data_IF_668225709539
#
_entry.id   IF_668225709539
#
_cell.length_a   1.000
_cell.length_b   1.000
_cell.length_c   1.000
_cell.angle_alpha   90.00
_cell.angle_beta   90.00
_cell.angle_gamma   90.00
#
_symmetry.space_group_name_H-M   'P 1'
#
loop_
_entity.id
_entity.type
_entity.pdbx_description
1 polymer ?
#
# COMPACT_ATOMS: atom_id res chain seq x y z
N UNK A 1 -18.87 1.05 -8.01
CA UNK A 1 -18.34 -0.75 -8.72
C UNK A 1 -17.52 -0.16 -9.53
N UNK A 2 -17.05 1.05 -10.02
CA UNK A 2 -16.15 1.13 -11.34
C UNK A 2 -14.83 1.03 -11.01
N UNK A 3 -14.34 1.19 -9.46
CA UNK A 3 -13.04 1.21 -8.90
C UNK A 3 -12.94 -0.46 -8.35
N UNK A 4 -13.48 -0.96 -8.32
CA UNK A 4 -13.28 -2.56 -7.80
C UNK A 4 -13.46 -3.54 -9.23
N UNK A 5 -14.01 -2.53 -10.34
CA UNK A 5 -13.90 -3.35 -11.89
C UNK A 5 -12.68 -3.12 -12.11
N UNK A 6 -11.49 -1.90 -11.77
CA UNK A 6 -10.56 -1.37 -12.54
C UNK A 6 -9.41 -2.12 -11.63
N UNK A 7 -9.47 -2.73 -10.18
CA UNK A 7 -8.44 -3.71 -9.69
C UNK A 7 -8.81 -4.84 -10.16
N UNK A 8 -9.67 -5.43 -10.93
CA UNK A 8 -9.67 -7.00 -11.13
C UNK A 8 -9.54 -6.89 -12.49
N UNK A 9 -9.12 -5.96 -13.19
CA UNK A 9 -8.92 -6.20 -14.83
C UNK A 9 -7.47 -5.74 -14.53
N UNK A 10 -6.53 -4.88 -13.59
CA UNK A 10 -5.47 -5.09 -13.69
C UNK A 10 -5.00 -6.08 -13.53
N UNK A 11 -5.41 -6.66 -12.12
CA UNK A 11 -4.80 -8.31 -11.85
C UNK A 11 -4.72 -8.84 -13.16
N UNK A 12 -5.98 -9.68 -14.06
CA UNK A 12 -6.29 -10.11 -15.07
C UNK A 12 -5.33 -9.89 -15.84
N UNK A 13 -5.14 -8.05 -16.18
CA UNK A 13 -3.92 -7.85 -17.44
C UNK A 13 -2.28 -8.28 -16.78
N UNK A 14 -2.00 -8.19 -15.19
CA UNK A 14 -0.15 -8.47 -15.16
C UNK A 14 -0.70 -10.10 -15.36
N UNK A 15 -1.79 -11.11 -14.66
CA UNK A 15 -2.02 -12.48 -14.96
C UNK A 15 -1.69 -12.54 -16.37
N UNK A 16 -1.89 -12.11 -17.28
CA UNK A 16 -1.64 -12.59 -18.93
C UNK A 16 -0.52 -11.72 -19.16
N UNK A 17 0.51 -11.60 -18.32
CA UNK A 17 1.40 -11.06 -18.98
C UNK A 17 1.48 -9.63 -20.23
N UNK A 18 -0.02 -8.98 -20.16
CA UNK A 18 -0.43 -7.97 -21.14
C UNK A 18 0.17 -6.51 -20.28
N UNK A 19 0.63 -6.65 -18.69
CA UNK A 19 1.01 -5.51 -18.19
C UNK A 19 1.93 -6.21 -17.43
N UNK A 20 2.98 -4.69 -17.22
CA UNK A 20 3.98 -4.96 -15.76
C UNK A 20 3.23 -4.70 -14.43
N UNK A 21 3.18 -5.33 -13.39
CA UNK A 21 2.55 -5.02 -12.23
C UNK A 21 3.16 -3.41 -11.90
N UNK A 22 3.95 -3.12 -11.92
CA UNK A 22 4.47 -1.30 -11.86
C UNK A 22 3.33 -0.24 -12.77
N UNK A 23 3.72 -0.75 -13.98
CA UNK A 23 2.90 -0.36 -15.13
C UNK A 23 1.29 0.49 -14.74
N UNK A 24 0.42 -0.92 -14.33
CA UNK A 24 -0.39 -0.97 -13.13
C UNK A 24 -0.86 0.25 -12.26
N UNK A 25 0.37 0.00 -11.50
CA UNK A 25 0.06 0.97 -9.78
C UNK A 25 0.59 2.18 -10.37
N UNK A 26 1.24 2.62 -11.43
CA UNK A 26 1.37 3.60 -11.78
C UNK A 26 -0.30 4.44 -12.94
N UNK A 27 -0.21 3.64 -13.39
CA UNK A 27 -1.74 4.31 -14.09
C UNK A 27 -2.79 4.62 -13.21
N UNK A 28 -3.50 3.74 -12.06
CA UNK A 28 -3.34 3.05 -11.07
C UNK A 28 -3.94 4.94 -10.30
N UNK A 29 -2.10 4.99 -9.70
CA UNK A 29 -1.77 6.41 -9.35
C UNK A 29 -2.47 7.86 -9.67
N UNK A 30 -2.42 7.78 -11.27
CA UNK A 30 -2.08 8.91 -11.97
C UNK A 30 -4.04 9.11 -11.90
N UNK A 31 -4.87 8.82 -12.19
CA UNK A 31 -6.04 8.23 -12.02
C UNK A 31 -6.83 8.91 -11.10
N UNK A 32 -6.14 8.20 -9.70
CA UNK A 32 -6.73 8.49 -8.03
C UNK A 32 -5.79 9.83 -8.11
N UNK A 33 -5.10 10.78 -8.93
CA UNK A 33 -3.97 11.80 -8.34
C UNK A 33 -3.46 11.41 -6.85
N UNK A 34 -3.14 10.60 -6.89
CA UNK A 34 -2.42 9.40 -5.85
C UNK A 34 -0.70 9.75 -6.33
N UNK A 35 0.56 9.83 -5.27
CA UNK A 35 2.15 9.74 -5.78
C UNK A 35 2.29 8.06 -5.96
N UNK A 36 3.04 7.88 -6.63
CA UNK A 36 3.67 6.36 -7.15
C UNK A 36 5.07 5.99 -6.89
N UNK A 37 4.91 5.26 -5.58
CA UNK A 37 6.37 5.03 -4.88
C UNK A 37 7.03 3.89 -5.92
N UNK A 38 8.08 3.72 -6.51
CA UNK A 38 8.50 2.66 -6.88
C UNK A 38 9.47 1.95 -5.72
N UNK A 39 9.14 0.65 -5.85
CA UNK A 39 10.75 -0.46 -5.28
C UNK A 39 11.99 0.06 -5.90
N UNK A 40 12.82 -0.12 -4.70
CA UNK A 40 12.66 -0.99 -3.34
C UNK A 40 12.03 0.42 -2.48
N UNK A 41 10.92 -0.24 -1.83
CA UNK A 41 10.34 0.79 -0.73
C UNK A 41 11.61 0.81 0.57
N UNK A 42 11.68 1.90 1.09
CA UNK A 42 12.72 1.70 2.71
C UNK A 42 11.74 2.42 3.35
N UNK A 43 11.20 1.37 4.35
CA UNK A 43 10.53 2.42 5.25
C UNK A 43 11.35 3.25 6.81
N UNK A 44 11.19 3.99 7.39
CA UNK A 44 11.73 4.87 8.11
C UNK A 44 11.36 4.09 9.36
N UNK A 45 12.50 3.70 10.53
CA UNK A 45 11.46 2.97 11.58
C UNK A 45 10.70 4.23 12.61
N UNK A 46 10.98 5.16 12.53
CA UNK A 46 9.53 5.89 13.32
C UNK A 46 8.04 6.35 12.59
N UNK A 47 8.41 5.48 11.23
CA UNK A 47 7.39 5.54 10.59
C UNK A 47 6.42 4.15 10.77
N UNK A 48 7.44 3.33 10.70
CA UNK A 48 6.84 1.95 11.33
C UNK A 48 6.47 1.53 12.61
N UNK A 49 7.00 2.51 13.89
CA UNK A 49 6.56 2.23 14.75
C UNK A 49 5.08 3.35 15.09
N UNK A 50 4.27 3.63 13.71
CA UNK A 50 3.16 3.91 14.14
C UNK A 50 1.83 3.42 13.41
N UNK A 51 2.10 2.54 12.92
CA UNK A 51 1.49 1.58 12.51
C UNK A 51 1.80 0.01 13.29
N UNK A 52 0.57 -0.73 13.66
CA UNK A 52 0.79 -2.05 14.08
C UNK A 52 1.24 -3.13 13.50
N UNK A 53 1.66 -4.22 13.59
CA UNK A 53 1.95 -5.11 12.33
C UNK A 53 0.32 -5.55 11.70
N UNK A 54 -0.60 -6.21 12.48
CA UNK A 54 -1.52 -7.06 12.10
C UNK A 54 -2.19 -5.92 11.00
N UNK A 55 -2.12 -4.83 11.40
CA UNK A 55 -3.06 -3.59 10.62
C UNK A 55 -2.32 -3.94 9.35
N UNK A 56 -0.95 -3.23 9.52
CA UNK A 56 -0.19 -3.45 8.50
C UNK A 56 -0.54 -4.59 7.34
N UNK A 57 -0.64 -5.55 8.18
CA UNK A 57 -0.68 -7.10 7.21
C UNK A 57 -2.40 -7.12 6.77
N UNK A 58 -3.35 -6.71 7.88
CA UNK A 58 -4.80 -7.05 7.14
C UNK A 58 -5.34 -5.99 6.39
N UNK A 59 -4.69 -4.86 6.17
CA UNK A 59 -5.13 -4.10 5.02
C UNK A 59 -4.22 -3.54 3.97
N UNK A 60 -2.95 -4.31 3.79
CA UNK A 60 -2.13 -4.51 2.66
C UNK A 60 -1.33 -2.80 2.29
N UNK A 61 -0.80 -2.49 3.81
CA UNK A 61 -0.20 -1.07 3.54
C UNK A 61 1.53 -1.07 4.92
N UNK A 62 2.03 -0.31 4.05
CA UNK A 62 3.31 -0.58 4.20
C UNK A 62 3.77 1.46 4.60
N UNK A 63 3.50 2.16 5.96
CA UNK A 63 4.49 3.00 6.72
C UNK A 63 5.84 3.57 6.00
N UNK A 64 5.69 4.29 5.62
CA UNK A 64 7.15 5.22 4.77
C UNK A 64 8.24 5.90 5.54
N UNK A 65 7.08 7.23 5.39
CA UNK A 65 7.83 8.11 6.29
C UNK A 65 7.25 9.05 7.82
N UNK A 66 7.58 9.75 8.51
CA UNK A 66 7.01 10.23 9.08
C UNK A 66 7.73 11.90 9.55
N UNK A 67 6.88 13.11 8.97
CA UNK A 67 7.40 14.27 8.98
C UNK A 67 6.57 14.77 9.90
N UNK A 68 6.59 15.20 11.10
CA UNK A 68 6.02 15.85 11.97
C UNK A 68 4.76 14.69 12.86
N UNK A 69 3.32 15.15 12.52
CA UNK A 69 2.67 14.45 12.05
C UNK A 69 1.66 14.02 10.99
N UNK A 70 2.80 14.47 9.53
CA UNK A 70 2.54 14.03 8.70
C UNK A 70 3.31 12.31 8.22
N UNK A 71 2.31 11.42 8.53
CA UNK A 71 2.22 9.89 7.98
C UNK A 71 2.58 9.33 6.59
N UNK A 72 2.80 9.00 5.83
CA UNK A 72 3.02 8.76 4.40
C UNK A 72 2.91 6.99 4.49
N UNK A 73 1.97 6.63 3.69
CA UNK A 73 2.10 5.52 3.87
C UNK A 73 1.44 4.88 2.27
N UNK A 74 2.40 3.79 2.23
CA UNK A 74 2.25 3.44 0.60
C UNK A 74 1.13 2.28 0.34
N UNK A 75 -0.22 1.98 -0.28
CA UNK A 75 -1.12 0.84 -0.09
C UNK A 75 -0.41 0.04 -1.69
N UNK A 76 -1.45 -1.16 -0.90
CA UNK A 76 -1.31 -1.88 -2.61
C UNK A 76 -2.86 -1.84 -2.97
N UNK A 77 -3.64 -1.37 -2.48
CA UNK A 77 -5.01 -1.33 -2.99
C UNK A 77 -5.42 0.25 -2.53
N UNK A 78 -5.44 1.42 -3.62
CA UNK A 78 -5.71 2.52 -3.21
C UNK A 78 -7.10 2.85 -3.03
N UNK A 79 -8.00 1.91 -3.81
CA UNK A 79 -9.28 2.15 -3.79
C UNK A 79 -10.23 1.72 -2.32
N UNK A 80 -9.31 1.14 -1.82
CA UNK A 80 -9.44 0.95 -0.21
C UNK A 80 -9.51 1.93 0.57
N UNK A 81 -10.35 2.93 0.34
CA UNK A 81 -9.73 4.44 1.49
C UNK A 81 -10.58 4.06 2.81
N UNK A 82 -11.24 3.18 3.27
CA UNK A 82 -11.55 2.87 4.42
C UNK A 82 -9.78 2.90 5.57
N UNK A 83 -9.53 2.19 4.70
CA UNK A 83 -7.77 2.12 5.44
C UNK A 83 -7.32 3.24 5.95
N UNK A 84 -7.62 4.69 5.34
CA UNK A 84 -6.87 5.92 5.13
C UNK A 84 -7.17 6.57 6.15
N UNK A 85 -8.73 5.91 7.20
CA UNK A 85 -9.29 6.45 7.71
C UNK A 85 -9.20 6.27 9.36
N UNK A 86 -8.64 4.14 9.28
CA UNK A 86 -8.31 3.53 10.33
C UNK A 86 -7.11 3.58 10.46
N UNK A 87 -6.33 3.85 9.51
CA UNK A 87 -4.78 4.56 9.93
C UNK A 87 -4.89 5.70 10.75
N UNK A 88 -5.47 6.96 10.40
CA UNK A 88 -5.68 7.49 10.83
C UNK A 88 -6.14 8.17 12.46
N UNK A 89 -7.22 7.08 12.49
CA UNK A 89 -7.05 7.03 14.07
C UNK A 89 -6.61 5.97 14.82
N UNK A 90 -5.87 5.51 14.75
CA UNK A 90 -4.92 4.79 14.68
C UNK A 90 -3.65 5.49 15.22
N UNK A 91 -3.19 5.43 14.18
CA UNK A 91 -1.57 6.59 14.65
C UNK A 91 -1.25 7.85 14.84
N UNK A 92 -2.78 8.39 15.17
CA UNK A 92 -2.84 9.75 15.08
C UNK A 92 -2.62 10.71 14.38
N UNK A 93 -1.93 10.38 12.97
CA UNK A 93 -1.64 10.96 12.14
C UNK A 93 -1.98 11.41 11.06
N UNK A 94 -1.94 12.71 10.62
CA UNK A 94 -2.11 13.12 9.07
C UNK A 94 -2.06 11.94 7.94
N UNK A 95 -2.86 11.07 8.00
CA UNK A 95 -2.12 10.14 6.70
C UNK A 95 -2.32 10.37 4.98
N UNK A 96 -0.73 10.28 4.51
CA UNK A 96 -0.61 10.83 3.11
C UNK A 96 -1.02 9.74 2.71
N UNK A 97 -2.08 9.24 1.97
CA UNK A 97 -1.45 7.66 0.85
C UNK A 97 -0.94 7.94 -0.39
N UNK A 98 -0.30 6.92 -0.51
CA UNK A 98 0.93 6.85 -2.17
C UNK A 98 0.23 5.01 -2.44
N UNK A 99 0.93 5.12 -3.61
CA UNK A 99 0.68 3.79 -4.25
C UNK A 99 1.99 3.16 -4.79
N UNK A 100 1.55 1.66 -4.39
CA UNK A 100 2.94 0.64 -5.01
C UNK A 100 2.23 -0.42 -5.34
N UNK A 101 3.15 -1.42 -5.95
CA UNK A 101 3.15 -2.70 -6.39
C UNK A 101 2.70 -3.18 -5.24
N UNK A 102 1.35 -4.10 -5.53
CA UNK A 102 1.45 -5.18 -4.10
C UNK A 102 2.42 -5.97 -3.62
N UNK A 103 3.03 -6.91 -4.33
CA UNK A 103 4.37 -7.16 -4.54
C UNK A 103 5.20 -6.58 -3.51
N UNK A 104 5.97 -4.90 -4.05
CA UNK A 104 6.39 -4.23 -3.60
C UNK A 104 5.80 -4.05 -1.90
N UNK A 105 4.70 -3.93 -1.27
CA UNK A 105 4.39 -3.62 -0.16
C UNK A 105 4.19 -4.89 0.45
N UNK A 106 3.54 -6.35 -0.14
CA UNK A 106 3.99 -7.30 0.69
C UNK A 106 5.62 -7.44 1.42
N UNK A 107 6.11 -7.81 0.02
CA UNK A 107 7.72 -7.65 0.57
C UNK A 107 7.98 -6.61 1.34
N UNK A 108 7.84 -5.20 1.28
CA UNK A 108 8.66 -4.32 2.80
C UNK A 108 7.70 -4.65 3.92
N UNK A 109 5.87 -4.89 4.05
CA UNK A 109 5.69 -5.23 5.39
C UNK A 109 6.56 -6.76 5.92
N UNK A 110 6.60 -7.68 4.95
CA UNK A 110 7.49 -8.63 5.87
C UNK A 110 8.80 -8.54 6.09
N UNK A 111 9.57 -7.82 5.23
CA UNK A 111 10.85 -7.08 5.93
C UNK A 111 10.59 -6.09 7.39
N UNK A 112 9.99 -5.38 7.24
CA UNK A 112 9.64 -4.32 8.44
C UNK A 112 9.12 -5.05 9.38
N UNK A 113 8.05 -5.88 9.27
CA UNK A 113 7.33 -6.24 10.54
C UNK A 113 7.69 -7.85 11.01
N UNK A 114 7.96 -8.69 9.94
CA UNK A 114 8.62 -9.76 10.50
C UNK A 114 7.73 -10.81 11.29
N UNK A 115 6.73 -11.77 10.36
CA UNK A 115 6.33 -12.66 11.18
C UNK A 115 4.84 -12.88 10.31
N UNK A 116 4.89 -14.14 10.03
CA UNK A 116 4.01 -14.73 9.06
C UNK A 116 3.04 -13.82 7.79
N UNK A 117 3.34 -14.59 6.75
CA UNK A 117 2.92 -14.01 5.48
C UNK A 117 1.28 -13.87 6.01
N UNK A 118 0.54 -12.88 5.08
CA UNK A 118 -1.03 -13.10 5.28
C UNK A 118 -1.14 -14.32 4.36
N UNK A 119 -2.35 -14.98 4.69
CA UNK A 119 -2.86 -15.78 4.00
C UNK A 119 -3.66 -15.72 2.18
N UNK A 120 -3.49 -14.29 2.02
CA UNK A 120 -3.69 -13.75 0.66
C UNK A 120 -2.80 -14.16 -0.77
N UNK A 121 -1.47 -15.22 0.16
CA UNK A 121 -1.20 -15.60 -1.36
C UNK A 121 -1.61 -17.13 -1.10
N UNK A 122 -2.07 -17.45 -0.42
CA UNK A 122 -2.79 -19.07 -0.35
C UNK A 122 -3.77 -19.56 -1.67
#
# INVERSE_FOLDING_TARGET
>A
DQARSGRRLGDVLVRKGLAAEGQVAEALAGQLSLPYVPPPLAPEPEALARVQAGMARAKGVLPLTLSGRRLRVVMADPLDLEVVDDLRFQSGCRVEPAVSTPTAVGEGILAAYGGDLPELLQ
#
